data_IF_762903471407
#
_entry.id   IF_762903471407
#
_cell.length_a   1.000
_cell.length_b   1.000
_cell.length_c   1.000
_cell.angle_alpha   90.00
_cell.angle_beta   90.00
_cell.angle_gamma   90.00
#
_symmetry.space_group_name_H-M   'P 1'
#
loop_
_entity.id
_entity.type
_entity.pdbx_description
1 polymer ?
#
# COMPACT_ATOMS: atom_id res chain seq x y z
N UNK A 1 -21.39 -29.07 -2.00
CA UNK A 1 -22.37 -27.42 -1.71
C UNK A 1 -20.05 -27.78 -0.28
N UNK A 2 -19.16 -27.50 -0.84
CA UNK A 2 -17.82 -27.13 -0.26
C UNK A 2 -18.43 -25.68 1.33
N UNK A 3 -18.44 -26.85 2.22
CA UNK A 3 -18.54 -25.75 3.17
C UNK A 3 -17.24 -24.90 3.49
N UNK A 4 -17.29 -23.45 3.18
CA UNK A 4 -16.09 -23.24 3.48
C UNK A 4 -15.40 -22.88 5.25
N UNK A 5 -15.02 -23.75 5.82
CA UNK A 5 -14.01 -24.02 6.57
C UNK A 5 -13.58 -23.19 7.44
N UNK A 6 -13.43 -21.52 7.66
CA UNK A 6 -12.36 -20.92 8.48
C UNK A 6 -12.44 -21.08 9.91
N UNK A 7 -10.81 -21.25 10.46
CA UNK A 7 -9.70 -21.35 11.29
C UNK A 7 -9.47 -20.47 11.82
N UNK A 8 -9.84 -20.30 13.05
CA UNK A 8 -8.80 -19.14 13.59
C UNK A 8 -8.19 -19.34 14.95
N UNK A 9 -7.01 -19.21 14.27
CA UNK A 9 -5.85 -18.62 15.45
C UNK A 9 -5.34 -17.70 16.22
N UNK A 10 -5.42 -17.35 17.19
CA UNK A 10 -4.88 -16.05 18.11
C UNK A 10 -3.72 -15.66 18.16
N UNK A 11 -3.19 -14.14 17.64
CA UNK A 11 -1.70 -14.12 17.40
C UNK A 11 -0.86 -14.05 18.09
N UNK A 12 -0.80 -15.07 19.45
CA UNK A 12 0.17 -15.01 20.27
C UNK A 12 0.56 -16.63 20.15
N UNK A 13 0.07 -17.60 18.86
CA UNK A 13 0.19 -18.49 18.75
C UNK A 13 1.02 -18.73 17.50
N UNK A 14 1.45 -17.40 16.94
CA UNK A 14 1.90 -17.76 15.26
C UNK A 14 3.08 -16.87 15.56
N UNK A 15 4.14 -17.67 15.59
CA UNK A 15 5.31 -16.95 15.50
C UNK A 15 6.31 -17.49 14.75
N UNK A 16 5.57 -16.20 13.78
CA UNK A 16 5.96 -16.12 12.17
C UNK A 16 5.97 -14.36 12.41
N UNK A 17 7.33 -14.48 11.48
CA UNK A 17 6.81 -12.73 10.94
C UNK A 17 5.37 -12.48 10.15
N UNK A 18 5.34 -11.21 10.40
CA UNK A 18 3.96 -10.51 9.38
C UNK A 18 4.32 -10.12 7.82
N UNK A 19 4.20 -10.85 6.88
CA UNK A 19 4.57 -10.49 5.65
C UNK A 19 3.39 -10.02 5.36
N UNK A 20 3.35 -8.80 3.74
CA UNK A 20 2.76 -8.25 3.12
C UNK A 20 2.92 -8.25 2.03
N UNK A 21 2.06 -8.53 0.91
CA UNK A 21 2.12 -8.42 -0.56
C UNK A 21 2.19 -7.04 -0.94
N UNK A 22 3.02 -6.76 -1.82
CA UNK A 22 2.62 -5.65 -2.99
C UNK A 22 2.18 -5.72 -4.03
N UNK A 23 1.22 -5.52 -4.60
CA UNK A 23 0.47 -5.76 -5.66
C UNK A 23 0.77 -4.56 -6.90
N UNK A 24 -0.01 -4.10 -7.34
CA UNK A 24 0.41 -2.71 -8.12
C UNK A 24 -0.31 -1.73 -7.73
N UNK A 25 0.32 -0.17 -8.03
CA UNK A 25 0.09 0.96 -8.23
C UNK A 25 -0.42 1.32 -9.44
N UNK A 26 -2.00 1.96 -9.69
CA UNK A 26 -2.31 2.34 -10.83
C UNK A 26 -3.19 3.09 -10.45
N UNK A 27 -2.93 4.72 -11.14
CA UNK A 27 -2.85 5.74 -11.27
C UNK A 27 -1.72 6.74 -12.32
N UNK A 28 -1.87 8.00 -12.16
CA UNK A 28 -1.51 9.07 -13.50
C UNK A 28 -0.81 9.68 -12.40
N UNK A 29 0.80 10.21 -12.82
CA UNK A 29 1.45 11.29 -12.39
C UNK A 29 1.04 12.04 -13.32
N UNK A 30 0.94 13.12 -12.58
CA UNK A 30 0.99 14.65 -13.44
C UNK A 30 2.31 14.74 -13.17
N UNK A 31 2.67 14.81 -15.02
CA UNK A 31 4.20 15.36 -15.63
C UNK A 31 4.26 16.89 -14.88
N UNK A 32 5.31 17.43 -14.40
CA UNK A 32 5.80 18.67 -13.91
C UNK A 32 5.55 19.50 -15.12
N UNK A 33 5.95 21.08 -14.82
CA UNK A 33 5.41 21.84 -16.29
C UNK A 33 7.07 21.88 -16.40
N UNK A 34 7.42 22.22 -17.74
CA UNK A 34 8.36 22.58 -18.36
C UNK A 34 9.18 23.90 -17.38
N UNK A 35 8.81 24.74 -16.72
CA UNK A 35 9.25 25.39 -16.02
C UNK A 35 9.92 24.75 -14.73
N UNK A 36 9.42 23.82 -14.44
CA UNK A 36 9.77 23.59 -13.34
C UNK A 36 11.56 22.54 -13.45
N UNK A 37 11.38 22.05 -14.72
CA UNK A 37 12.75 21.18 -15.55
C UNK A 37 13.81 22.66 -15.54
N UNK A 38 13.67 23.96 -15.57
CA UNK A 38 14.51 24.70 -15.86
C UNK A 38 15.21 25.47 -14.37
N UNK A 39 14.14 25.18 -13.52
CA UNK A 39 14.02 25.48 -11.97
C UNK A 39 15.21 24.51 -11.44
N UNK A 40 15.01 23.34 -11.72
CA UNK A 40 15.60 21.97 -11.27
C UNK A 40 16.00 21.09 -12.07
N UNK A 41 17.13 21.12 -13.06
CA UNK A 41 17.81 20.34 -13.89
C UNK A 41 18.11 18.72 -13.57
N UNK A 42 17.52 18.31 -12.25
CA UNK A 42 17.48 17.04 -11.79
C UNK A 42 16.21 16.48 -11.82
N UNK A 43 15.45 17.12 -12.19
CA UNK A 43 14.02 16.66 -12.74
C UNK A 43 13.95 15.83 -13.73
N UNK A 44 15.63 15.82 -14.89
CA UNK A 44 15.55 15.04 -16.08
C UNK A 44 15.45 13.65 -15.90
N UNK A 45 16.03 13.33 -14.45
CA UNK A 45 16.48 12.29 -14.29
C UNK A 45 15.11 11.47 -13.43
N UNK A 46 14.34 12.34 -12.75
CA UNK A 46 12.84 11.83 -12.64
C UNK A 46 12.11 10.46 -13.08
N UNK A 47 11.82 9.63 -13.30
CA UNK A 47 10.95 9.20 -14.09
C UNK A 47 9.57 9.61 -14.46
N UNK A 48 9.20 10.68 -14.29
CA UNK A 48 8.80 12.03 -14.82
C UNK A 48 8.86 12.61 -16.27
N UNK A 49 10.41 12.58 -16.66
CA UNK A 49 10.54 12.56 -17.98
C UNK A 49 11.00 11.80 -18.69
N UNK A 50 11.37 10.44 -18.72
CA UNK A 50 11.34 9.02 -19.00
C UNK A 50 10.27 8.67 -20.07
N UNK A 51 10.19 8.27 -21.20
CA UNK A 51 9.23 7.76 -21.86
C UNK A 51 8.26 6.80 -21.47
N UNK A 52 9.30 6.09 -20.44
CA UNK A 52 8.61 4.45 -19.94
C UNK A 52 8.64 4.81 -18.45
N UNK A 53 7.98 3.93 -17.40
CA UNK A 53 6.90 4.26 -16.51
C UNK A 53 8.30 4.52 -15.44
N UNK A 54 8.27 5.08 -14.48
CA UNK A 54 8.90 5.59 -13.66
C UNK A 54 9.70 4.38 -12.88
N UNK A 55 11.00 4.78 -12.47
CA UNK A 55 11.40 3.95 -11.22
C UNK A 55 11.16 3.44 -9.63
N UNK A 56 9.82 2.92 -9.57
CA UNK A 56 9.38 3.23 -8.33
C UNK A 56 9.29 2.06 -7.41
N UNK A 57 9.92 2.63 -6.22
CA UNK A 57 9.66 1.28 -5.23
C UNK A 57 8.84 2.06 -3.89
N UNK A 58 8.58 0.77 -2.88
CA UNK A 58 7.51 1.28 -2.05
C UNK A 58 8.16 1.04 -0.36
N UNK A 59 8.20 1.52 0.42
CA UNK A 59 8.26 1.11 1.77
C UNK A 59 7.30 1.40 2.58
N UNK A 60 7.73 -0.03 3.44
CA UNK A 60 6.55 -0.64 4.01
C UNK A 60 6.94 -0.16 5.97
N UNK A 61 6.46 0.03 6.77
CA UNK A 61 6.69 0.27 7.91
C UNK A 61 5.46 -0.08 8.96
N UNK A 62 5.66 -0.33 10.06
CA UNK A 62 4.48 -0.89 11.12
C UNK A 62 4.75 0.38 11.77
N UNK A 63 3.48 0.90 12.80
CA UNK A 63 3.39 1.63 14.07
C UNK A 63 2.30 0.93 14.55
N UNK A 64 2.39 1.89 16.14
CA UNK A 64 1.03 1.48 17.14
C UNK A 64 1.85 2.68 17.81
N UNK A 65 -0.19 3.42 17.90
CA UNK A 65 0.27 4.48 18.53
C UNK A 65 0.92 5.83 18.23
N UNK A 66 1.01 5.71 17.13
CA UNK A 66 2.14 6.91 16.61
C UNK A 66 3.40 6.66 16.36
N UNK A 67 3.90 5.23 16.90
CA UNK A 67 5.42 5.13 17.41
C UNK A 67 5.89 3.62 15.92
N UNK A 68 6.99 3.98 15.20
CA UNK A 68 7.40 2.43 14.90
C UNK A 68 7.85 1.31 15.73
N UNK A 69 7.14 0.86 15.20
CA UNK A 69 6.97 -1.21 15.96
C UNK A 69 8.88 -1.62 15.44
N UNK A 70 9.10 -1.32 14.43
CA UNK A 70 9.93 -1.92 13.33
C UNK A 70 10.52 -0.98 12.55
N UNK A 71 11.62 -1.55 11.88
CA UNK A 71 12.21 -0.54 10.67
C UNK A 71 11.69 -0.91 9.23
N UNK A 72 11.83 0.43 8.41
CA UNK A 72 11.19 0.38 7.09
C UNK A 72 11.85 -0.73 6.22
N UNK A 73 10.78 -1.43 5.09
CA UNK A 73 11.33 -2.42 4.81
C UNK A 73 11.06 -1.52 3.36
N UNK A 74 11.94 -2.02 2.30
CA UNK A 74 11.59 -1.73 0.98
C UNK A 74 11.37 -2.99 0.18
N UNK A 75 10.50 -2.73 -1.45
CA UNK A 75 10.78 -3.67 -2.60
C UNK A 75 12.11 -3.66 -2.76
N UNK A 76 12.16 -4.48 -4.07
CA UNK A 76 13.20 -4.71 -4.93
C UNK A 76 12.83 -3.98 -5.92
N UNK A 77 13.95 -3.58 -6.65
CA UNK A 77 14.41 -2.88 -7.58
C UNK A 77 13.30 -3.65 -8.55
N UNK A 78 12.76 -2.87 -9.55
CA UNK A 78 12.33 -3.58 -10.61
C UNK A 78 12.23 -2.55 -12.11
N UNK A 79 12.58 -2.55 -13.21
CA UNK A 79 12.09 -1.75 -14.00
C UNK A 79 11.28 -2.04 -14.45
N UNK A 80 9.95 -1.12 -14.87
CA UNK A 80 8.61 -0.79 -15.38
C UNK A 80 8.76 -0.26 -16.49
N UNK A 81 8.10 -1.33 -17.35
CA UNK A 81 7.54 -0.94 -18.76
C UNK A 81 6.20 0.09 -19.45
N UNK A 82 5.20 -0.76 -18.31
CA UNK A 82 3.60 -0.31 -18.72
C UNK A 82 3.20 -0.02 -17.60
N UNK A 83 3.18 -0.89 -16.74
CA UNK A 83 2.36 -0.92 -15.42
C UNK A 83 3.11 -1.22 -14.30
N UNK A 84 3.16 -0.46 -12.90
CA UNK A 84 3.87 -0.55 -12.02
C UNK A 84 2.95 -1.70 -11.02
N UNK A 85 3.94 -2.64 -11.47
CA UNK A 85 3.17 -4.34 -10.63
C UNK A 85 4.74 -5.30 -10.37
N UNK A 86 4.45 -4.67 -8.60
CA UNK A 86 6.04 -5.56 -7.89
C UNK A 86 5.39 -7.11 -7.72
N UNK A 87 4.68 -6.98 -7.39
CA UNK A 87 3.87 -8.84 -7.33
C UNK A 87 4.75 -9.66 -6.31
N UNK A 88 4.99 -8.32 -4.61
CA UNK A 88 6.27 -8.95 -4.13
C UNK A 88 5.85 -9.27 -3.01
N UNK A 89 6.51 -9.96 -2.02
CA UNK A 89 6.60 -10.13 -0.76
C UNK A 89 7.64 -9.45 0.31
N UNK A 90 7.00 -8.70 0.99
CA UNK A 90 7.67 -8.17 1.64
C UNK A 90 7.32 -8.84 3.37
N UNK A 91 8.56 -8.98 4.01
CA UNK A 91 9.03 -9.94 5.41
C UNK A 91 9.09 -8.95 5.92
N UNK A 92 8.06 -8.61 6.64
CA UNK A 92 8.31 -7.43 8.07
C UNK A 92 9.20 -7.89 9.28
N UNK A 93 10.25 -7.03 9.67
CA UNK A 93 10.75 -7.49 11.03
C UNK A 93 9.75 -7.52 12.36
N UNK A 94 8.66 -8.02 12.14
CA UNK A 94 7.76 -7.84 13.65
C UNK A 94 6.98 -9.14 13.40
N UNK A 95 6.86 -9.75 14.84
CA UNK A 95 6.13 -11.26 14.60
C UNK A 95 4.40 -10.63 14.82
N UNK A 96 3.60 -11.70 14.70
CA UNK A 96 2.38 -11.61 14.99
C UNK A 96 2.00 -11.32 16.20
N UNK A 97 3.07 -11.88 17.42
CA UNK A 97 2.46 -12.04 18.93
C UNK A 97 2.81 -10.37 19.48
N UNK A 98 3.97 -9.60 18.27
CA UNK A 98 4.35 -8.23 18.83
C UNK A 98 3.33 -7.61 18.53
N UNK A 99 2.16 -7.78 17.78
CA UNK A 99 1.59 -6.50 17.04
C UNK A 99 0.56 -6.20 17.60
N UNK A 100 0.25 -4.79 18.50
CA UNK A 100 -0.75 -4.61 19.47
C UNK A 100 -2.24 -4.16 18.06
N UNK A 101 -3.50 -4.47 18.91
CA UNK A 101 -4.53 -4.21 18.00
C UNK A 101 -4.55 -2.79 17.68
N UNK A 102 -4.27 -1.66 17.78
CA UNK A 102 -3.72 -0.93 17.36
C UNK A 102 -2.85 -0.24 15.95
N UNK A 103 -2.28 -1.24 15.89
CA UNK A 103 -1.28 -1.44 14.64
C UNK A 103 -1.58 -0.84 13.47
N UNK A 104 -0.90 -0.21 12.86
CA UNK A 104 -0.96 0.26 11.04
C UNK A 104 0.47 0.08 10.54
N UNK A 105 0.09 -0.18 9.37
CA UNK A 105 1.32 -0.30 8.25
C UNK A 105 1.27 1.23 7.46
N UNK A 106 2.32 2.08 7.41
CA UNK A 106 2.37 2.52 6.25
C UNK A 106 3.04 2.78 5.49
N UNK A 107 2.76 2.87 4.23
CA UNK A 107 3.03 2.38 2.89
C UNK A 107 3.46 3.78 1.92
N UNK A 108 4.70 3.75 1.79
CA UNK A 108 5.10 4.93 0.79
C UNK A 108 5.90 4.44 -0.59
N UNK A 109 5.30 5.43 -1.56
CA UNK A 109 5.93 4.79 -2.53
C UNK A 109 6.92 6.10 -2.90
N UNK A 110 8.23 5.66 -3.54
CA UNK A 110 9.39 6.66 -3.63
C UNK A 110 9.49 6.67 -5.09
N UNK A 111 9.71 8.34 -5.71
CA UNK A 111 10.54 8.11 -7.12
C UNK A 111 11.69 8.34 -6.76
N UNK A 112 13.05 7.38 -7.58
CA UNK A 112 14.68 7.90 -7.52
C UNK A 112 14.72 9.14 -8.19
N UNK A 113 14.91 10.32 -7.83
CA UNK A 113 14.79 11.22 -8.10
C UNK A 113 16.69 12.06 -8.70
N UNK A 114 17.34 11.15 -8.22
CA UNK A 114 18.62 10.95 -8.25
C UNK A 114 19.54 10.44 -7.65
N UNK A 115 21.19 10.94 -7.55
CA UNK A 115 21.89 9.73 -6.70
C UNK A 115 21.94 10.09 -5.31
N UNK A 116 20.97 9.39 -4.23
CA UNK A 116 20.96 9.48 -3.08
C UNK A 116 19.48 9.87 -2.54
N UNK A 117 19.14 10.72 -3.24
CA UNK A 117 17.83 11.98 -3.30
C UNK A 117 16.49 10.61 -3.69
N UNK A 118 15.71 10.52 -3.21
CA UNK A 118 14.39 9.90 -3.08
C UNK A 118 13.32 10.65 -2.19
N UNK A 119 11.73 11.15 -3.56
CA UNK A 119 10.90 12.05 -2.93
C UNK A 119 9.65 11.33 -2.98
N UNK A 120 9.09 11.71 -1.93
CA UNK A 120 7.85 10.40 -2.10
C UNK A 120 6.83 10.98 -2.93
N UNK A 121 6.37 9.72 -3.59
CA UNK A 121 4.80 10.43 -4.60
C UNK A 121 3.79 10.31 -4.31
N UNK A 122 3.77 9.34 -2.85
CA UNK A 122 2.43 9.27 -2.23
C UNK A 122 2.05 8.31 -1.12
N UNK A 123 1.57 8.33 0.00
CA UNK A 123 1.60 7.83 0.99
C UNK A 123 0.14 7.36 1.82
N UNK A 124 0.47 5.74 2.40
CA UNK A 124 -1.23 5.84 2.61
C UNK A 124 -0.77 4.71 3.74
N UNK A 125 -1.64 4.98 4.75
CA UNK A 125 -1.83 4.13 5.99
C UNK A 125 -3.09 3.18 6.33
N UNK A 126 -2.89 2.09 6.66
CA UNK A 126 -3.79 1.31 6.85
C UNK A 126 -3.94 0.40 7.91
N UNK A 127 -4.79 -0.08 9.19
CA UNK A 127 -4.53 -0.73 10.21
C UNK A 127 -4.87 -1.88 9.85
N UNK A 128 -3.74 -2.70 10.36
CA UNK A 128 -3.81 -3.96 10.41
C UNK A 128 -4.75 -5.11 10.95
N UNK A 129 -5.57 -4.46 12.29
CA UNK A 129 -6.55 -5.24 12.80
C UNK A 129 -8.01 -4.53 12.27
N UNK A 130 -9.18 -5.20 12.28
CA UNK A 130 -10.38 -4.83 12.54
C UNK A 130 -10.77 -3.98 13.84
N UNK A 131 -11.87 -3.51 13.50
CA UNK A 131 -12.76 -3.10 14.49
C UNK A 131 -12.89 -4.42 15.48
N UNK A 132 -12.95 -5.53 16.07
CA UNK A 132 -13.09 -6.53 15.95
C UNK A 132 -12.37 -7.55 16.83
N UNK A 133 -10.69 -6.78 16.20
CA UNK A 133 -9.43 -7.60 16.89
C UNK A 133 -9.27 -8.80 15.67
N UNK A 134 -9.76 -8.73 14.86
CA UNK A 134 -9.09 -9.56 13.49
C UNK A 134 -8.61 -8.74 12.43
N UNK A 135 -7.15 -9.64 12.40
CA UNK A 135 -6.14 -9.31 11.75
C UNK A 135 -7.00 -9.41 10.04
N UNK A 136 -6.46 -8.74 9.68
CA UNK A 136 -7.10 -8.36 7.97
C UNK A 136 -6.16 -8.97 6.64
N UNK A 137 -7.29 -10.01 6.19
CA UNK A 137 -6.45 -10.55 5.09
C UNK A 137 -7.17 -10.27 4.50
N UNK A 138 -6.52 -10.84 2.71
CA UNK A 138 -6.85 -10.71 1.23
C UNK A 138 -6.73 -9.75 0.61
N UNK A 139 -7.18 -9.43 0.22
CA UNK A 139 -6.72 -8.11 -0.96
C UNK A 139 -7.30 -6.82 -0.66
N UNK A 140 -6.59 -5.94 -0.54
CA UNK A 140 -7.23 -4.48 0.16
C UNK A 140 -6.56 -3.43 -1.41
N UNK A 141 -7.82 -2.59 -1.56
CA UNK A 141 -7.10 -1.47 -2.66
C UNK A 141 -7.03 -0.44 -1.85
N UNK A 142 -6.17 0.47 -1.62
CA UNK A 142 -5.85 1.73 -0.83
C UNK A 142 -5.39 2.98 -1.72
N UNK A 143 -6.38 3.99 -0.89
CA UNK A 143 -5.84 5.22 -1.38
C UNK A 143 -4.71 5.85 -0.92
N UNK A 144 -3.51 5.85 -2.36
CA UNK A 144 -2.77 7.19 -2.21
C UNK A 144 -2.37 8.39 -1.95
N UNK A 145 -2.19 8.85 -0.94
CA UNK A 145 -2.02 10.44 -1.00
C UNK A 145 -1.05 10.70 -1.79
N UNK A 146 -1.24 11.96 -2.83
CA UNK A 146 -0.28 12.29 -3.27
C UNK A 146 1.25 13.43 -2.65
N UNK A 147 2.20 12.90 -3.23
CA UNK A 147 3.19 14.22 -2.25
C UNK A 147 3.39 13.94 -1.09
N UNK A 148 3.16 13.01 0.06
CA UNK A 148 2.97 12.69 0.97
C UNK A 148 3.60 11.39 1.48
N UNK A 149 4.31 11.23 2.49
CA UNK A 149 4.30 9.92 3.02
C UNK A 149 3.30 9.40 3.82
N UNK A 150 3.62 8.06 4.09
CA UNK A 150 2.85 7.45 5.07
C UNK A 150 3.12 7.76 6.70
N UNK A 151 2.42 8.62 7.37
CA UNK A 151 2.33 9.13 8.56
C UNK A 151 2.31 7.86 9.74
N UNK A 152 1.40 7.03 9.26
CA UNK A 152 1.57 5.31 10.55
C UNK A 152 0.92 6.30 12.09
N UNK A 153 0.55 7.54 12.18
CA UNK A 153 -0.47 8.32 12.92
C UNK A 153 -1.77 7.03 13.71
N UNK A 154 -2.18 7.80 14.97
CA UNK A 154 -3.11 7.74 14.92
C UNK A 154 -3.84 9.17 15.85
N UNK A 155 -4.61 9.87 15.44
CA UNK A 155 -5.48 9.60 13.90
C UNK A 155 -3.97 9.68 12.35
N UNK A 156 -4.71 8.96 12.17
CA UNK A 156 -3.91 9.37 10.48
C UNK A 156 -4.45 10.48 9.52
N UNK A 157 -3.04 10.91 8.73
CA UNK A 157 -3.94 11.80 7.76
C UNK A 157 -3.44 11.50 6.63
N UNK A 158 -3.33 10.06 6.09
CA UNK A 158 -3.06 9.79 5.35
C UNK A 158 -3.63 8.43 4.91
N UNK A 159 -5.10 8.19 5.47
CA UNK A 159 -5.57 6.95 5.21
C UNK A 159 -6.23 6.36 3.93
N UNK A 160 -5.88 4.55 4.22
CA UNK A 160 -5.87 4.19 2.97
C UNK A 160 -6.97 3.26 2.54
N UNK A 161 -7.78 3.36 3.30
CA UNK A 161 -9.48 2.91 3.55
C UNK A 161 -10.17 4.08 3.64
N UNK A 162 -10.70 4.83 2.89
CA UNK A 162 -11.50 5.73 3.19
C UNK A 162 -13.49 5.05 3.88
N UNK A 163 -13.78 6.03 4.06
CA UNK A 163 -15.85 5.22 4.35
C UNK A 163 -16.56 4.96 2.96
N UNK A 164 -15.85 5.40 1.74
CA UNK A 164 -16.54 4.96 0.12
C UNK A 164 -15.63 3.71 -0.22
N UNK A 165 -14.43 3.32 0.64
CA UNK A 165 -13.75 2.07 0.08
C UNK A 165 -14.29 1.18 0.96
N UNK A 166 -15.09 1.44 2.09
CA UNK A 166 -15.66 0.17 3.05
C UNK A 166 -17.04 -0.20 2.47
N UNK A 167 -17.52 0.67 1.86
CA UNK A 167 -19.35 0.53 1.07
C UNK A 167 -18.81 -0.01 -0.63
N UNK A 168 -17.69 0.05 -0.97
CA UNK A 168 -17.24 -0.48 -2.50
C UNK A 168 -16.83 -2.16 -2.03
N UNK A 169 -15.88 -2.09 -1.26
CA UNK A 169 -15.47 -3.45 -0.74
C UNK A 169 -17.01 -4.49 -0.21
N UNK A 170 -17.81 -4.15 0.51
CA UNK A 170 -19.08 -4.72 0.40
C UNK A 170 -20.08 -5.11 -1.05
N UNK A 171 -19.63 -3.95 -1.82
CA UNK A 171 -20.56 -3.99 -3.05
C UNK A 171 -19.45 -4.94 -4.33
N UNK A 172 -18.29 -5.03 -4.02
CA UNK A 172 -17.50 -5.84 -4.78
C UNK A 172 -17.13 -7.19 -4.38
N UNK A 173 -18.15 -7.68 -3.43
CA UNK A 173 -18.03 -8.85 -3.38
C UNK A 173 -19.61 -9.88 -3.63
N UNK A 174 -19.94 -8.42 -4.22
CA UNK A 174 -21.84 -9.55 -4.24
C UNK A 174 -22.00 -8.74 -6.27
N UNK A 175 -20.95 -7.61 -6.61
CA UNK A 175 -20.92 -7.63 -8.12
C UNK A 175 -20.66 -8.71 -8.82
N UNK A 176 -20.85 -9.83 -9.27
CA UNK A 176 -21.01 -10.69 -10.20
C UNK A 176 -21.78 -10.35 -11.19
N UNK A 177 -21.76 -9.28 -12.08
CA UNK A 177 -22.64 -8.88 -12.84
C UNK A 177 -23.47 -7.47 -12.40
N UNK A 178 -22.80 -6.23 -12.73
CA UNK A 178 -23.38 -5.09 -13.56
C UNK A 178 -22.20 -4.24 -13.30
N UNK A 179 -22.23 -3.25 -15.03
CA UNK A 179 -21.83 -1.72 -15.03
C UNK A 179 -23.26 -1.48 -15.00
N UNK A 180 -22.59 -0.23 -14.05
CA UNK A 180 -23.08 0.99 -14.53
C UNK A 180 -21.83 2.31 -14.34
N UNK A 181 -21.92 3.47 -15.39
CA UNK A 181 -20.94 4.73 -14.68
C UNK A 181 -21.57 5.63 -14.21
N UNK A 182 -20.88 6.74 -13.85
CA UNK A 182 -20.90 8.16 -13.74
C UNK A 182 -20.55 8.86 -12.63
N UNK A 183 -19.50 9.44 -12.47
CA UNK A 183 -19.42 10.70 -11.23
C UNK A 183 -18.16 10.08 -10.40
N UNK A 184 -17.14 10.81 -9.95
CA UNK A 184 -16.66 12.63 -9.83
C UNK A 184 -14.90 11.92 -10.29
N UNK A 185 -14.41 12.48 -11.14
CA UNK A 185 -13.09 12.63 -11.27
C UNK A 185 -12.03 13.06 -10.65
N UNK A 186 -11.89 12.32 -9.71
CA UNK A 186 -10.74 12.69 -8.79
C UNK A 186 -9.99 11.70 -8.93
N UNK A 187 -8.39 11.82 -10.21
CA UNK A 187 -7.64 10.75 -10.69
C UNK A 187 -6.65 10.30 -9.19
N UNK A 188 -7.44 8.82 -8.63
CA UNK A 188 -7.18 9.17 -7.23
C UNK A 188 -6.10 7.79 -7.44
N UNK A 189 -4.56 7.39 -6.96
CA UNK A 189 -3.48 6.44 -7.08
C UNK A 189 -4.40 5.18 -6.15
N UNK A 190 -4.40 3.89 -6.60
CA UNK A 190 -4.79 2.98 -5.95
C UNK A 190 -3.77 1.81 -5.46
N UNK A 191 -3.10 1.40 -4.89
CA UNK A 191 -2.35 0.57 -4.57
C UNK A 191 -2.88 -0.57 -3.76
N UNK A 192 -2.48 -1.72 -4.48
CA UNK A 192 -2.83 -2.88 -4.07
C UNK A 192 -2.39 -3.59 -3.20
N UNK A 193 -2.92 -4.04 -1.68
CA UNK A 193 -2.06 -4.84 -0.86
C UNK A 193 -2.47 -6.22 -0.67
N UNK A 194 -2.17 -7.10 -1.03
CA UNK A 194 -2.60 -8.13 -0.35
C UNK A 194 -2.04 -9.03 1.33
N UNK A 195 -2.75 -8.98 1.97
CA UNK A 195 -2.20 -9.99 3.23
C UNK A 195 -2.84 -11.42 3.30
N UNK A 196 -1.86 -12.41 2.41
CA UNK A 196 -2.03 -13.73 2.71
C UNK A 196 -1.25 -14.03 3.77
N UNK A 197 -1.89 -14.45 4.58
CA UNK A 197 -1.06 -15.23 5.75
C UNK A 197 -1.18 -16.39 4.85
N UNK A 198 -0.02 -17.54 5.01
CA UNK A 198 0.25 -18.85 4.39
C UNK A 198 -1.39 -19.64 4.76
N UNK A 199 -1.89 -19.91 3.61
CA UNK A 199 -2.63 -20.94 3.73
C UNK A 199 -2.23 -22.16 4.40
N UNK A 200 -2.27 -22.24 5.84
CA UNK A 200 -1.94 -23.50 6.49
C UNK A 200 -2.86 -24.83 6.34
N UNK A 201 -2.34 -25.50 5.01
CA UNK A 201 -2.77 -26.98 4.69
C UNK A 201 -2.20 -27.60 5.96
N UNK A 202 -3.37 -27.63 6.80
CA UNK A 202 -3.25 -29.54 6.97
C UNK A 202 -4.36 -30.34 5.96
#
# INVERSE_FOLDING_TARGET
>A
MDTDKFNYVYSCDLDINVQLKIGSLEGKREQKSYKALLEDPMLRFSGLYQENCSDLYVTCQVFAEGKPLALPVRTSYKAFSTRWNWNEWLRLPVKYPDLPQSAQVALTVWDVYGPGKAVPVGGTTVTLFGKYGMFRQGMHDLKVWPGVEGDGGEPTTTPGRTSSSLTEDQMGRLAKHFDPGCGVNTRMSRLRCSNITHTFCF
#
